data_IF_509040798973
#
_entry.id   IF_509040798973
#
_cell.length_a   1.000
_cell.length_b   1.000
_cell.length_c   1.000
_cell.angle_alpha   90.00
_cell.angle_beta   90.00
_cell.angle_gamma   90.00
#
_symmetry.space_group_name_H-M   'P 1'
#
loop_
_entity.id
_entity.type
_entity.pdbx_description
1 polymer ?
#
# COMPACT_ATOMS: atom_id res chain seq x y z
N UNK A 1 -28.25 8.17 121.95
CA UNK A 1 -28.27 7.50 120.56
C UNK A 1 -28.08 8.24 119.30
N UNK A 2 -26.70 8.88 119.08
CA UNK A 2 -26.51 9.81 117.74
C UNK A 2 -24.94 9.69 116.79
N UNK A 3 -24.20 7.98 117.36
CA UNK A 3 -23.06 7.93 117.06
C UNK A 3 -22.99 7.07 115.64
N UNK A 4 -24.73 6.76 115.55
CA UNK A 4 -24.49 5.75 114.31
C UNK A 4 -24.57 5.69 113.22
N UNK A 5 -25.33 7.21 112.78
CA UNK A 5 -25.49 7.36 111.60
C UNK A 5 -24.66 7.94 110.26
N UNK A 6 -23.07 8.48 111.16
CA UNK A 6 -22.41 8.90 109.81
C UNK A 6 -21.44 7.94 109.42
N UNK A 7 -21.16 7.24 110.40
CA UNK A 7 -19.95 6.01 109.69
C UNK A 7 -21.00 4.95 108.56
N UNK A 8 -22.17 4.33 108.73
CA UNK A 8 -23.27 3.72 107.80
C UNK A 8 -23.50 4.43 106.51
N UNK A 9 -23.60 6.14 106.56
CA UNK A 9 -23.86 6.37 105.62
C UNK A 9 -22.86 6.78 104.86
N UNK A 10 -20.74 7.14 104.96
CA UNK A 10 -20.48 6.90 104.85
C UNK A 10 -19.45 5.49 104.23
N UNK A 11 -20.27 4.79 104.63
CA UNK A 11 -19.41 2.97 104.41
C UNK A 11 -20.46 2.78 102.70
N UNK A 12 -22.05 3.16 102.83
CA UNK A 12 -22.57 3.07 101.98
C UNK A 12 -22.13 3.94 100.29
N UNK A 13 -21.44 5.00 100.49
CA UNK A 13 -21.03 6.34 99.65
C UNK A 13 -19.79 5.13 99.51
N UNK A 14 -19.07 4.84 100.05
CA UNK A 14 -17.98 4.16 99.84
C UNK A 14 -18.23 2.78 98.45
N UNK A 15 -19.41 2.05 99.29
CA UNK A 15 -19.65 1.13 98.33
C UNK A 15 -20.63 1.63 96.76
N UNK A 16 -21.01 2.47 97.06
CA UNK A 16 -21.37 3.29 96.44
C UNK A 16 -20.66 3.57 94.74
N UNK A 17 -19.38 4.28 95.36
CA UNK A 17 -18.00 4.71 94.64
C UNK A 17 -17.69 3.49 94.06
N UNK A 18 -17.04 2.36 95.00
CA UNK A 18 -16.56 1.09 94.31
C UNK A 18 -17.43 0.70 93.19
N UNK A 19 -18.89 -0.20 93.57
CA UNK A 19 -19.42 -0.27 92.63
C UNK A 19 -19.81 0.52 90.85
N UNK A 20 -19.58 1.97 90.91
CA UNK A 20 -19.44 2.46 90.37
C UNK A 20 -18.31 2.38 89.31
N UNK A 21 -16.78 2.36 90.37
CA UNK A 21 -15.41 2.00 89.41
C UNK A 21 -15.29 0.75 88.78
N UNK A 22 -16.43 0.03 89.15
CA UNK A 22 -16.18 -1.44 88.73
C UNK A 22 -17.04 -1.79 87.55
N UNK A 23 -18.33 -0.41 87.50
CA UNK A 23 -19.14 -0.43 86.08
C UNK A 23 -17.80 0.16 85.07
N UNK A 24 -17.49 1.28 85.10
CA UNK A 24 -16.62 1.77 84.49
C UNK A 24 -15.46 1.03 84.14
N UNK A 25 -15.09 0.02 84.92
CA UNK A 25 -14.00 -0.98 84.68
C UNK A 25 -14.38 -1.52 83.39
N UNK A 26 -15.78 -2.25 83.70
CA UNK A 26 -16.42 -3.11 82.56
C UNK A 26 -16.89 -2.48 81.23
N UNK A 27 -17.04 -1.21 80.49
CA UNK A 27 -16.91 -0.76 79.84
C UNK A 27 -15.64 -0.76 78.87
N UNK A 28 -15.60 -1.70 77.51
CA UNK A 28 -14.81 -1.78 76.78
C UNK A 28 -14.96 -0.68 75.93
N UNK A 29 -15.16 0.12 75.60
CA UNK A 29 -15.77 0.94 75.00
C UNK A 29 -14.62 2.29 75.38
N UNK A 30 -14.10 3.07 76.66
CA UNK A 30 -13.11 2.97 77.26
C UNK A 30 -11.95 2.78 76.97
N UNK A 31 -11.07 4.05 76.28
CA UNK A 31 -9.61 3.70 76.96
C UNK A 31 -9.68 3.89 78.19
N UNK A 32 -7.99 3.24 78.80
CA UNK A 32 -7.90 3.43 80.13
C UNK A 32 -7.25 4.88 80.74
N UNK A 33 -7.14 6.12 79.90
CA UNK A 33 -6.91 7.01 79.86
C UNK A 33 -8.56 7.97 80.53
N UNK A 34 -9.63 7.37 79.55
CA UNK A 34 -10.91 7.42 79.62
C UNK A 34 -11.52 7.02 81.25
N UNK A 35 -11.26 5.51 81.32
CA UNK A 35 -11.80 5.03 82.71
C UNK A 35 -11.05 5.90 83.98
N UNK A 36 -9.82 6.08 83.85
CA UNK A 36 -8.81 7.09 85.10
C UNK A 36 -9.52 8.67 85.27
N UNK A 37 -10.02 9.03 84.30
CA UNK A 37 -10.88 10.19 84.62
C UNK A 37 -12.15 9.94 85.27
N UNK A 38 -12.80 9.28 84.53
CA UNK A 38 -13.97 9.21 84.96
C UNK A 38 -14.04 8.42 86.52
N UNK A 39 -13.13 7.78 87.15
CA UNK A 39 -12.91 6.97 88.42
C UNK A 39 -12.45 8.57 89.35
N UNK A 40 -11.77 9.25 88.69
CA UNK A 40 -11.55 10.52 89.33
C UNK A 40 -12.37 11.34 89.69
N UNK A 41 -13.79 11.47 88.63
CA UNK A 41 -14.55 11.97 89.30
C UNK A 41 -15.53 11.04 90.07
N UNK A 42 -15.81 10.24 90.11
CA UNK A 42 -15.85 9.38 91.00
C UNK A 42 -15.57 9.55 92.66
N UNK A 43 -14.72 9.79 93.12
CA UNK A 43 -13.82 9.77 93.56
C UNK A 43 -14.15 11.28 94.35
N UNK A 44 -13.90 12.44 93.66
CA UNK A 44 -14.43 13.55 93.54
C UNK A 44 -16.10 13.61 94.30
N UNK A 45 -16.71 12.83 93.79
CA UNK A 45 -18.16 13.33 93.75
C UNK A 45 -18.57 12.08 95.49
N UNK A 46 -17.71 11.06 95.64
CA UNK A 46 -17.21 10.51 97.05
C UNK A 46 -17.03 11.22 97.91
N UNK A 47 -15.97 11.83 97.81
CA UNK A 47 -15.03 12.95 98.81
C UNK A 47 -16.19 14.11 99.02
N UNK A 48 -16.65 14.76 98.33
CA UNK A 48 -17.76 15.72 98.37
C UNK A 48 -18.96 15.37 99.35
N UNK A 49 -19.42 13.94 98.77
CA UNK A 49 -20.82 13.04 99.69
C UNK A 49 -20.26 13.39 101.48
N UNK A 50 -19.38 12.77 101.31
CA UNK A 50 -18.53 12.39 102.74
C UNK A 50 -18.64 13.69 103.61
N UNK A 51 -17.78 14.71 102.73
CA UNK A 51 -17.91 15.90 103.56
C UNK A 51 -19.52 16.56 103.96
N UNK A 52 -20.33 16.91 103.01
CA UNK A 52 -21.76 16.58 103.54
C UNK A 52 -22.21 15.78 104.62
N UNK A 53 -21.91 14.85 104.75
CA UNK A 53 -21.99 13.59 105.78
C UNK A 53 -21.59 14.41 107.13
N UNK A 54 -20.37 14.40 106.88
CA UNK A 54 -19.39 14.72 108.04
C UNK A 54 -20.23 16.14 108.19
N UNK A 55 -20.64 17.52 108.08
CA UNK A 55 -21.44 19.01 107.76
C UNK A 55 -22.95 18.37 108.27
N UNK A 56 -23.69 17.44 108.15
CA UNK A 56 -25.44 17.20 108.47
C UNK A 56 -24.99 17.34 110.17
N UNK A 57 -26.02 17.85 111.03
CA UNK A 57 -26.19 18.54 112.08
C UNK A 57 -27.14 17.46 112.81
N UNK A 58 -28.43 16.55 111.86
CA UNK A 58 -29.33 15.62 112.19
C UNK A 58 -29.21 14.56 111.23
N UNK A 59 -30.17 13.15 111.95
CA UNK A 59 -30.23 12.50 111.05
C UNK A 59 -30.66 12.48 109.45
N UNK A 60 -31.96 13.33 109.54
CA UNK A 60 -32.37 13.55 108.53
C UNK A 60 -31.33 14.53 107.26
N UNK A 61 -30.53 14.84 107.59
CA UNK A 61 -28.83 16.21 106.99
C UNK A 61 -28.36 14.67 106.68
N UNK A 62 -28.11 13.59 107.53
CA UNK A 62 -26.96 12.74 107.38
C UNK A 62 -27.56 11.53 105.79
N UNK A 63 -29.52 11.26 106.21
CA UNK A 63 -29.45 10.67 105.28
C UNK A 63 -30.24 11.47 103.63
N UNK A 64 -30.38 12.76 103.89
CA UNK A 64 -30.21 13.90 102.61
C UNK A 64 -29.09 13.61 101.80
N UNK A 65 -27.50 13.98 102.49
CA UNK A 65 -26.14 13.95 102.17
C UNK A 65 -25.67 12.68 101.54
N UNK A 66 -26.01 11.44 102.44
CA UNK A 66 -25.83 10.29 102.00
C UNK A 66 -26.58 9.90 100.62
N UNK A 67 -28.13 10.14 100.57
CA UNK A 67 -28.60 9.63 99.27
C UNK A 67 -28.58 10.34 98.03
N UNK A 68 -27.97 11.97 98.55
CA UNK A 68 -27.34 13.00 97.22
C UNK A 68 -26.25 12.89 96.54
N UNK A 69 -25.05 11.93 97.67
CA UNK A 69 -24.21 11.51 97.12
C UNK A 69 -23.67 10.56 96.35
N UNK A 70 -24.73 9.62 97.05
CA UNK A 70 -24.70 7.64 96.22
C UNK A 70 -25.36 8.63 94.46
N UNK A 71 -26.15 9.07 94.84
CA UNK A 71 -27.23 10.03 93.49
C UNK A 71 -26.00 10.63 92.23
N UNK A 72 -25.02 11.31 93.25
CA UNK A 72 -24.38 11.67 92.31
C UNK A 72 -22.86 11.12 91.38
N UNK A 73 -22.35 10.43 92.63
CA UNK A 73 -21.66 9.50 92.14
C UNK A 73 -22.46 8.16 91.32
N UNK A 74 -23.43 7.99 91.28
CA UNK A 74 -24.21 6.86 90.47
C UNK A 74 -24.58 7.70 88.75
N UNK A 75 -24.51 8.51 89.36
CA UNK A 75 -24.94 9.69 88.10
C UNK A 75 -23.58 9.89 86.59
N UNK A 76 -21.71 9.55 87.88
CA UNK A 76 -21.39 9.19 87.12
C UNK A 76 -20.92 8.87 85.60
N UNK A 77 -21.48 9.25 84.31
CA UNK A 77 -21.56 8.31 82.98
C UNK A 77 -20.19 8.98 81.79
N UNK A 78 -19.08 8.28 81.57
CA UNK A 78 -17.87 9.18 81.02
C UNK A 78 -18.59 8.61 79.51
N UNK A 79 -18.16 9.45 78.65
CA UNK A 79 -18.64 9.53 77.32
C UNK A 79 -17.56 8.82 76.81
N UNK A 80 -17.68 7.69 75.40
CA UNK A 80 -16.68 7.34 74.74
C UNK A 80 -16.07 8.09 73.87
N UNK A 81 -14.88 8.83 73.50
CA UNK A 81 -14.46 9.51 72.44
C UNK A 81 -13.60 8.99 71.74
N UNK A 82 -12.40 8.67 71.96
CA UNK A 82 -11.26 7.88 71.49
C UNK A 82 -11.43 7.32 70.31
N UNK A 83 -11.89 5.36 70.50
CA UNK A 83 -12.66 5.05 69.63
C UNK A 83 -13.45 5.09 68.85
N UNK A 84 -14.55 5.92 68.87
CA UNK A 84 -15.76 6.63 67.83
C UNK A 84 -15.04 7.71 67.15
N UNK A 85 -14.42 8.78 67.68
CA UNK A 85 -12.88 9.26 66.69
C UNK A 85 -11.79 8.93 65.36
N UNK A 86 -11.77 7.34 66.35
CA UNK A 86 -10.75 6.63 65.47
C UNK A 86 -11.31 6.09 64.20
N UNK A 87 -12.68 5.39 64.15
CA UNK A 87 -13.44 4.55 63.47
C UNK A 87 -14.23 5.88 62.62
N UNK A 88 -14.38 7.02 62.80
CA UNK A 88 -14.92 8.31 62.12
C UNK A 88 -13.51 8.67 61.28
N UNK A 89 -12.64 8.51 61.22
CA UNK A 89 -11.53 8.94 60.77
C UNK A 89 -10.86 7.85 60.00
N UNK A 90 -11.26 6.74 59.83
CA UNK A 90 -11.25 5.65 59.07
C UNK A 90 -11.99 5.35 58.12
N UNK A 91 -13.29 5.80 58.52
CA UNK A 91 -14.59 5.93 57.29
C UNK A 91 -14.19 6.98 56.41
N UNK A 92 -14.25 8.17 57.23
CA UNK A 92 -13.27 9.35 55.93
C UNK A 92 -12.82 9.45 55.16
N UNK A 93 -11.01 8.61 55.51
CA UNK A 93 -10.36 7.72 55.05
C UNK A 93 -10.50 7.09 53.33
N UNK A 94 -11.52 5.90 54.21
CA UNK A 94 -12.25 5.01 53.47
C UNK A 94 -13.03 5.66 51.94
N UNK A 95 -14.17 6.98 52.46
CA UNK A 95 -14.68 7.18 51.61
C UNK A 95 -13.85 8.13 50.49
N UNK A 96 -12.42 9.21 50.98
CA UNK A 96 -12.05 9.64 50.39
C UNK A 96 -11.32 9.08 49.10
N UNK A 97 -11.06 7.83 49.82
CA UNK A 97 -9.92 6.44 48.97
C UNK A 97 -11.11 6.19 47.76
N UNK A 98 -12.19 5.97 48.02
CA UNK A 98 -13.00 5.09 46.97
C UNK A 98 -12.92 6.30 45.97
N UNK A 99 -13.54 7.49 46.79
CA UNK A 99 -13.76 8.87 45.51
C UNK A 99 -12.61 8.87 44.56
N UNK A 100 -11.77 8.52 44.97
CA UNK A 100 -10.62 8.72 44.38
C UNK A 100 -10.05 7.79 43.33
N UNK A 101 -10.65 6.47 43.40
CA UNK A 101 -10.27 5.26 42.78
C UNK A 101 -11.67 5.56 41.44
N UNK A 102 -13.22 6.17 41.80
CA UNK A 102 -14.47 6.70 41.00
C UNK A 102 -13.67 7.46 39.99
N UNK A 103 -12.78 8.51 40.60
CA UNK A 103 -13.05 9.66 39.51
C UNK A 103 -11.18 8.71 38.51
N UNK A 104 -10.60 7.77 38.60
CA UNK A 104 -9.20 7.37 37.89
C UNK A 104 -10.23 6.62 36.61
N UNK A 105 -10.13 7.28 35.78
CA UNK A 105 -10.63 7.30 34.21
C UNK A 105 -9.97 6.03 33.16
N UNK A 106 -8.34 5.66 33.67
CA UNK A 106 -7.63 4.15 33.13
C UNK A 106 -8.76 3.64 33.44
N UNK A 107 -9.12 3.56 34.71
CA UNK A 107 -9.84 2.10 35.18
C UNK A 107 -11.05 1.36 34.68
N UNK A 108 -11.22 0.37 34.51
CA UNK A 108 -12.86 -0.37 34.07
C UNK A 108 -13.65 -0.16 35.51
N UNK A 109 -14.98 -0.47 35.19
CA UNK A 109 -15.72 -0.56 36.55
C UNK A 109 -15.08 -1.97 37.57
N UNK A 110 -14.82 -2.45 36.76
CA UNK A 110 -14.28 -3.92 37.47
C UNK A 110 -13.34 -3.89 38.36
N UNK A 111 -12.62 -3.23 37.34
CA UNK A 111 -10.92 -2.64 38.24
C UNK A 111 -11.11 -1.76 39.75
N UNK A 112 -12.64 -0.57 39.46
CA UNK A 112 -12.50 0.24 40.39
C UNK A 112 -13.38 -0.68 41.58
N UNK A 113 -14.21 -1.65 41.27
CA UNK A 113 -14.78 -2.32 42.33
C UNK A 113 -13.90 -3.33 42.88
N UNK A 114 -12.64 -3.96 42.05
CA UNK A 114 -11.83 -5.05 42.99
C UNK A 114 -10.81 -3.56 43.85
N UNK A 115 -10.50 -2.56 43.39
CA UNK A 115 -10.08 -2.24 44.53
C UNK A 115 -10.69 -1.23 45.56
N UNK A 116 -12.02 -0.98 45.61
CA UNK A 116 -12.73 -0.73 46.54
C UNK A 116 -12.93 -1.70 47.86
N UNK A 117 -13.61 -3.11 47.05
CA UNK A 117 -13.73 -4.55 48.29
C UNK A 117 -11.89 -4.29 49.01
N UNK A 118 -10.69 -3.67 48.14
CA UNK A 118 -9.69 -4.03 49.37
C UNK A 118 -9.29 -2.40 50.25
N UNK A 119 -10.16 -1.40 50.06
CA UNK A 119 -10.37 -0.38 50.94
C UNK A 119 -11.62 -0.75 51.79
N UNK A 120 -12.34 -1.59 51.19
CA UNK A 120 -13.66 -1.94 52.73
C UNK A 120 -12.80 -3.13 53.60
N UNK A 121 -11.94 -4.19 53.44
CA UNK A 121 -10.97 -4.45 53.90
C UNK A 121 -10.04 -4.53 54.66
N UNK A 122 -9.01 -3.17 54.44
CA UNK A 122 -8.57 -2.43 54.79
C UNK A 122 -9.10 -1.83 56.23
N UNK A 123 -10.47 -1.16 55.55
CA UNK A 123 -11.16 -0.42 56.62
C UNK A 123 -11.84 -1.05 57.81
N UNK A 124 -12.21 -2.39 57.88
CA UNK A 124 -12.66 -3.67 58.62
C UNK A 124 -11.80 -3.70 59.03
N UNK A 125 -10.62 -4.15 58.71
CA UNK A 125 -9.08 -4.50 60.01
C UNK A 125 -8.53 -3.19 60.90
N UNK A 126 -8.85 -2.37 60.35
CA UNK A 126 -8.60 -1.01 60.91
C UNK A 126 -9.52 -0.71 62.19
N UNK A 127 -10.75 -0.85 61.71
CA UNK A 127 -11.61 -0.50 62.91
C UNK A 127 -11.62 -1.64 64.33
N UNK A 128 -11.64 -2.89 63.98
CA UNK A 128 -11.27 -3.95 64.33
C UNK A 128 -10.08 -4.19 65.37
N UNK A 129 -9.21 -3.39 64.92
CA UNK A 129 -7.77 -3.23 65.82
C UNK A 129 -8.04 -2.20 66.79
N UNK A 130 -8.82 -0.59 66.48
CA UNK A 130 -9.49 0.35 67.30
C UNK A 130 -10.74 -0.65 68.35
N UNK A 131 -11.11 -1.45 67.99
CA UNK A 131 -12.24 -2.69 68.82
C UNK A 131 -10.92 -2.97 70.13
N UNK A 132 -10.07 -3.06 69.43
CA UNK A 132 -8.99 -3.94 70.15
C UNK A 132 -7.88 -3.35 71.15
N UNK A 133 -8.21 -2.13 71.13
CA UNK A 133 -7.05 -1.36 71.50
C UNK A 133 -7.97 -0.81 73.36
N UNK A 134 -6.44 -0.64 74.28
CA UNK A 134 -7.21 -0.81 75.31
C UNK A 134 -6.69 0.72 75.94
N UNK A 135 -5.87 1.24 75.48
CA UNK A 135 -5.24 2.80 75.51
C UNK A 135 -5.09 3.64 74.97
N UNK A 136 -5.45 4.94 74.55
CA UNK A 136 -5.03 5.85 73.79
C UNK A 136 -4.43 5.95 72.87
N UNK A 137 -2.96 5.38 73.24
CA UNK A 137 -1.78 5.21 71.91
C UNK A 137 -2.21 4.03 71.32
N UNK A 138 -2.29 2.79 72.00
CA UNK A 138 -3.12 1.84 70.93
C UNK A 138 -4.35 1.63 70.23
N UNK A 139 -5.23 3.28 70.33
CA UNK A 139 -6.61 3.81 69.70
C UNK A 139 -5.43 4.69 68.47
N UNK A 140 -4.89 5.39 68.99
CA UNK A 140 -3.71 5.83 67.44
C UNK A 140 -3.14 5.65 66.38
N UNK A 141 -2.33 4.25 67.08
CA UNK A 141 -1.57 3.77 65.88
C UNK A 141 -2.61 2.76 65.44
N UNK A 142 -3.81 2.15 66.02
CA UNK A 142 -4.61 1.10 65.02
C UNK A 142 -5.25 2.26 63.91
N UNK A 143 -5.65 3.72 64.30
CA UNK A 143 -5.99 4.59 63.13
C UNK A 143 -5.20 5.07 61.95
N UNK A 144 -3.65 5.48 62.63
CA UNK A 144 -2.42 6.12 62.07
C UNK A 144 -2.25 4.68 61.01
N UNK A 145 -1.88 3.31 61.57
CA UNK A 145 -1.91 2.01 60.58
C UNK A 145 -3.21 1.92 59.58
N UNK A 146 -4.47 1.91 59.86
CA UNK A 146 -5.38 1.91 59.37
C UNK A 146 -5.40 2.44 57.92
N UNK A 147 -5.39 4.18 58.20
CA UNK A 147 -5.35 5.05 57.64
C UNK A 147 -4.36 5.18 56.23
N UNK A 148 -3.34 5.03 56.86
CA UNK A 148 -1.88 4.34 55.76
C UNK A 148 -2.57 3.35 54.77
N UNK A 149 -2.54 2.01 55.39
CA UNK A 149 -2.85 0.98 54.54
C UNK A 149 -3.91 1.05 53.72
N UNK A 150 -5.54 1.89 53.94
CA UNK A 150 -6.72 2.41 53.18
C UNK A 150 -5.32 3.45 52.01
N UNK A 151 -5.28 4.20 52.35
CA UNK A 151 -4.17 5.42 51.82
C UNK A 151 -3.34 4.42 50.85
N UNK A 152 -2.56 3.56 50.91
CA UNK A 152 -1.62 2.60 49.71
C UNK A 152 -2.57 1.73 49.12
N UNK A 153 -4.14 1.90 48.92
CA UNK A 153 -4.18 0.66 47.59
C UNK A 153 -4.16 1.85 47.03
N UNK A 154 -3.37 1.37 45.88
CA UNK A 154 -3.23 1.58 44.78
C UNK A 154 -3.55 0.71 43.28
N UNK A 155 -4.77 0.80 42.60
CA UNK A 155 -4.79 0.09 41.47
C UNK A 155 -4.57 -0.03 40.32
N UNK A 156 -4.00 -0.96 39.48
CA UNK A 156 -3.53 -0.66 38.32
C UNK A 156 -4.33 -1.20 37.18
N UNK A 157 -4.32 0.40 35.84
CA UNK A 157 -5.51 -0.09 34.65
C UNK A 157 -4.74 -0.99 34.26
N UNK A 158 -4.97 -2.19 33.11
CA UNK A 158 -4.14 -3.07 33.25
C UNK A 158 -5.70 -3.16 31.72
N UNK A 159 -6.80 -3.20 31.51
CA UNK A 159 -7.60 -3.60 30.34
C UNK A 159 -7.39 -2.42 29.05
N UNK A 160 -8.06 -1.21 29.70
CA UNK A 160 -7.14 -0.21 28.47
C UNK A 160 -5.98 -0.21 27.83
N UNK A 161 -5.07 0.04 28.68
CA UNK A 161 -3.10 0.18 28.11
C UNK A 161 -3.00 -1.47 27.13
N UNK A 162 -4.21 -2.83 27.62
CA UNK A 162 -3.41 -3.62 26.65
C UNK A 162 -4.64 -3.74 25.51
N UNK A 163 -5.82 -2.92 25.73
CA UNK A 163 -6.23 -2.83 24.02
C UNK A 163 -5.83 -1.93 23.36
N UNK A 164 -4.96 -0.97 23.66
CA UNK A 164 -4.34 0.23 23.12
C UNK A 164 -3.17 -0.77 22.55
N UNK A 165 -2.42 -1.16 22.86
CA UNK A 165 -1.56 -2.08 22.61
C UNK A 165 -1.72 -3.00 21.45
N UNK A 166 -2.88 -3.43 21.59
CA UNK A 166 -3.57 -5.01 20.25
C UNK A 166 -4.11 -3.50 19.22
N UNK A 167 -4.16 -2.42 19.24
CA UNK A 167 -4.67 -1.57 18.34
C UNK A 167 -3.38 -1.23 17.38
N UNK A 168 -2.42 -0.84 18.26
CA UNK A 168 -1.29 0.02 17.87
C UNK A 168 -0.46 -1.42 17.06
N UNK A 169 -0.32 -2.98 17.76
CA UNK A 169 -0.12 -3.74 16.84
C UNK A 169 -0.52 -4.02 15.53
N UNK A 170 -1.98 -4.28 15.07
CA UNK A 170 -2.66 -3.96 14.41
C UNK A 170 -2.63 -3.34 13.46
N UNK A 171 -2.02 -1.56 13.51
CA UNK A 171 -1.86 -0.63 12.71
C UNK A 171 -0.78 -1.23 12.29
N UNK A 172 0.42 -1.46 13.21
CA UNK A 172 1.89 -1.97 12.39
C UNK A 172 1.81 -2.81 11.84
N UNK A 173 1.19 -3.97 11.58
CA UNK A 173 0.92 -4.86 10.90
C UNK A 173 0.93 -4.64 10.10
N UNK A 174 -0.50 -3.97 9.25
CA UNK A 174 -1.06 -3.56 8.58
C UNK A 174 -0.48 -2.51 7.25
N UNK A 175 0.03 -1.61 7.99
CA UNK A 175 0.99 -0.53 7.21
C UNK A 175 2.38 -1.44 6.81
N UNK A 176 2.65 -2.63 7.56
CA UNK A 176 3.99 -3.36 7.27
C UNK A 176 3.05 -3.78 5.96
N UNK A 177 1.85 -4.54 5.59
CA UNK A 177 1.47 -5.16 4.54
C UNK A 177 1.20 -4.17 3.32
N UNK A 178 0.63 -2.98 3.24
CA UNK A 178 0.64 -1.90 2.73
C UNK A 178 1.84 -1.61 1.83
N UNK A 179 3.42 -1.56 2.80
CA UNK A 179 4.73 -1.50 2.52
C UNK A 179 5.00 -2.13 1.46
N UNK A 180 4.52 -3.75 1.56
CA UNK A 180 4.79 -5.05 0.96
C UNK A 180 4.43 -5.05 -0.29
N UNK A 181 3.49 -4.36 -0.38
CA UNK A 181 2.66 -3.94 -1.83
C UNK A 181 3.11 -3.14 -3.12
N UNK A 182 3.75 -4.02 -4.02
CA UNK A 182 4.96 -3.21 -5.02
C UNK A 182 3.97 -2.97 -5.71
N UNK A 183 2.58 -3.12 -5.95
CA UNK A 183 1.95 -2.44 -7.42
C UNK A 183 1.88 -1.48 -6.76
N UNK A 184 1.52 -0.57 -5.47
CA UNK A 184 1.18 0.38 -4.96
C UNK A 184 2.44 1.94 -4.99
N UNK A 185 2.56 2.85 -5.64
CA UNK A 185 3.00 4.01 -5.65
C UNK A 185 3.45 4.49 -4.24
N UNK A 186 4.28 4.73 -4.12
CA UNK A 186 4.23 5.29 -2.41
C UNK A 186 3.18 6.53 -1.98
N UNK A 187 3.00 7.48 -2.94
CA UNK A 187 1.97 8.18 -2.66
C UNK A 187 0.58 7.58 -2.55
N UNK A 188 -0.19 6.24 -3.15
CA UNK A 188 -0.92 5.29 -2.72
C UNK A 188 -0.61 4.72 -0.99
N UNK A 189 0.65 3.99 -1.04
CA UNK A 189 0.78 4.03 0.27
C UNK A 189 0.41 4.44 1.78
N UNK A 190 1.15 5.92 1.02
CA UNK A 190 0.84 7.13 2.15
C UNK A 190 -0.32 7.59 2.89
N UNK A 191 -1.15 7.29 1.39
CA UNK A 191 -2.68 7.76 1.69
C UNK A 191 -3.02 6.77 2.25
N UNK A 192 -2.50 5.38 2.19
CA UNK A 192 -3.64 4.05 3.02
C UNK A 192 -3.29 4.07 4.37
N UNK A 193 -1.71 4.25 4.54
CA UNK A 193 -0.80 4.57 6.00
C UNK A 193 -1.73 5.75 7.10
N UNK A 194 -2.04 6.90 6.17
CA UNK A 194 -2.73 8.11 6.74
C UNK A 194 -4.17 7.53 7.39
N UNK A 195 -4.99 6.81 6.60
CA UNK A 195 -6.36 5.73 7.13
C UNK A 195 -6.14 5.00 7.75
N UNK A 196 -4.70 4.14 7.62
CA UNK A 196 -4.77 3.49 8.92
C UNK A 196 -4.79 3.69 10.45
N UNK A 197 -3.91 4.79 10.08
CA UNK A 197 -3.70 5.77 11.47
C UNK A 197 -4.61 6.60 12.20
N UNK A 198 -5.76 7.22 11.15
CA UNK A 198 -6.97 7.51 11.57
C UNK A 198 -8.23 6.75 12.46
N UNK A 199 -8.34 5.58 11.53
CA UNK A 199 -8.86 4.29 12.61
C UNK A 199 -8.34 3.54 13.80
N UNK A 200 -6.98 3.69 13.90
CA UNK A 200 -6.49 3.64 15.11
C UNK A 200 -6.52 4.24 15.88
N UNK A 201 -6.35 5.69 15.74
CA UNK A 201 -6.71 7.30 16.71
C UNK A 201 -8.08 7.12 17.71
N UNK A 202 -9.22 6.76 16.34
CA UNK A 202 -10.66 6.62 16.59
C UNK A 202 -10.74 5.38 17.81
N UNK A 203 -10.17 4.20 17.10
CA UNK A 203 -10.65 3.48 18.12
C UNK A 203 -9.62 3.33 19.35
N UNK A 204 -8.30 4.05 19.01
CA UNK A 204 -7.91 4.32 21.23
C UNK A 204 -9.08 5.35 21.81
N UNK A 205 -9.86 6.71 20.68
CA UNK A 205 -10.79 7.49 21.27
C UNK A 205 -11.74 6.74 21.99
N UNK A 206 -12.46 5.39 21.03
CA UNK A 206 -13.56 4.52 21.40
C UNK A 206 -13.10 3.80 23.04
N UNK A 207 -11.47 3.32 23.14
CA UNK A 207 -11.25 2.40 24.42
C UNK A 207 -11.11 3.44 26.04
N UNK A 208 -10.79 4.93 25.37
CA UNK A 208 -10.65 5.84 26.16
C UNK A 208 -12.17 6.21 26.79
N UNK A 209 -13.08 6.29 25.92
CA UNK A 209 -14.99 6.68 26.23
C UNK A 209 -15.15 5.16 27.08
N UNK A 210 -14.61 4.15 27.30
CA UNK A 210 -15.37 2.87 27.15
C UNK A 210 -15.44 2.54 29.23
N UNK A 211 -16.01 2.35 29.54
CA UNK A 211 -16.75 2.33 31.22
C UNK A 211 -16.52 0.97 31.67
N UNK A 212 -16.11 0.32 30.70
CA UNK A 212 -16.26 -1.81 31.63
C UNK A 212 -15.34 -2.26 30.21
N UNK A 213 -15.07 -3.89 31.60
CA UNK A 213 -14.43 -3.90 30.28
C UNK A 213 -14.89 -5.03 28.75
N UNK A 214 -16.44 -5.63 28.65
CA UNK A 214 -17.40 -5.20 27.60
C UNK A 214 -16.77 -4.24 26.41
N UNK A 215 -17.27 -3.02 26.89
CA UNK A 215 -17.00 -1.94 26.20
C UNK A 215 -15.55 -1.69 25.81
N UNK A 216 -14.81 -2.14 26.00
CA UNK A 216 -13.23 -1.67 26.48
C UNK A 216 -12.66 -2.55 24.82
N UNK A 217 -13.34 -4.31 25.70
CA UNK A 217 -12.91 -5.51 24.24
C UNK A 217 -13.94 -5.04 23.46
N UNK A 218 -14.96 -4.55 23.06
CA UNK A 218 -16.07 -4.05 21.72
C UNK A 218 -15.33 -3.05 21.29
N UNK A 219 -14.63 -2.05 21.84
CA UNK A 219 -14.03 -1.13 21.12
C UNK A 219 -12.82 -1.12 20.21
N UNK A 220 -11.82 -2.30 20.94
CA UNK A 220 -10.26 -2.92 20.36
C UNK A 220 -11.00 -4.09 19.59
N UNK A 221 -11.82 -4.69 19.38
CA UNK A 221 -12.57 -5.28 18.46
C UNK A 221 -12.75 -4.99 16.64
N UNK A 222 -13.46 -3.70 17.40
CA UNK A 222 -14.09 -2.89 16.39
C UNK A 222 -13.19 -1.98 15.66
N UNK A 223 -12.07 -1.77 16.34
CA UNK A 223 -10.76 -0.94 15.58
C UNK A 223 -9.79 -1.56 15.25
N UNK A 224 -9.78 -2.85 15.69
CA UNK A 224 -8.69 -3.98 14.49
C UNK A 224 -9.55 -4.47 13.41
N UNK A 225 -10.82 -4.39 13.62
CA UNK A 225 -11.17 -4.84 12.51
C UNK A 225 -11.29 -3.42 11.48
N UNK A 226 -11.56 -2.47 11.67
CA UNK A 226 -11.40 -1.23 11.05
C UNK A 226 -10.00 -1.22 10.42
N UNK A 227 -8.82 -1.04 11.26
CA UNK A 227 -7.89 -1.58 10.54
C UNK A 227 -7.61 -2.27 9.71
N UNK A 228 -8.19 -3.61 9.51
CA UNK A 228 -7.33 -4.42 8.81
C UNK A 228 -8.14 -4.54 7.73
N UNK A 229 -10.04 -3.74 7.65
CA UNK A 229 -10.84 -3.64 6.45
C UNK A 229 -10.02 -2.66 5.46
N UNK A 230 -8.74 -1.90 6.02
CA UNK A 230 -8.12 -0.77 4.56
C UNK A 230 -7.13 -1.09 3.62
N UNK A 231 -8.08 -1.53 2.69
CA UNK A 231 -7.11 -2.09 1.45
C UNK A 231 -6.85 -1.13 0.45
N UNK A 232 -6.14 -0.14 0.18
CA UNK A 232 -5.80 0.36 -1.10
C UNK A 232 -5.51 -0.15 -2.50
N UNK A 233 -6.10 0.19 -2.88
CA UNK A 233 -6.32 0.06 -4.69
C UNK A 233 -5.17 0.57 -5.31
N UNK A 234 -4.29 0.26 -6.29
CA UNK A 234 -3.24 0.39 -6.90
C UNK A 234 -4.01 1.25 -8.63
N UNK A 235 -3.72 1.99 -8.71
CA UNK A 235 -4.51 2.77 -9.74
C UNK A 235 -3.00 3.31 -10.87
N UNK A 236 -2.26 4.03 -10.68
CA UNK A 236 -1.31 4.15 -11.03
C UNK A 236 -0.24 3.63 -12.00
N UNK A 237 0.18 2.13 -11.53
CA UNK A 237 0.77 0.98 -12.70
C UNK A 237 -0.13 0.46 -13.72
N UNK A 238 -0.97 -0.25 -13.07
CA UNK A 238 -2.50 -0.42 -13.82
C UNK A 238 -2.44 0.32 -15.44
N UNK A 239 -3.17 1.65 -14.95
CA UNK A 239 -3.07 2.95 -16.03
C UNK A 239 -1.93 3.11 -17.12
N UNK A 240 -0.77 2.91 -16.43
CA UNK A 240 0.08 3.07 -17.46
C UNK A 240 0.30 2.10 -18.31
N UNK A 241 0.50 0.84 -17.96
CA UNK A 241 0.36 -0.11 -18.58
C UNK A 241 -0.01 -0.52 -19.56
N UNK A 242 -1.99 -0.50 -19.52
CA UNK A 242 -2.85 0.30 -20.20
C UNK A 242 -2.38 0.82 -21.33
N UNK A 243 -1.66 2.45 -20.76
CA UNK A 243 -1.30 3.44 -22.26
C UNK A 243 -0.16 2.80 -23.00
N UNK A 244 0.65 1.81 -22.63
CA UNK A 244 1.74 1.17 -22.90
C UNK A 244 0.85 0.06 -24.20
N UNK A 245 0.37 -0.80 -23.53
CA UNK A 245 -0.73 -1.80 -24.78
C UNK A 245 -1.11 -0.95 -25.59
N UNK A 246 -1.83 0.35 -25.48
CA UNK A 246 -2.72 0.80 -26.40
C UNK A 246 -1.42 1.37 -27.34
N UNK A 247 -0.44 1.85 -26.87
CA UNK A 247 0.34 2.49 -27.91
C UNK A 247 1.15 1.39 -29.20
N UNK A 248 1.81 0.11 -28.24
CA UNK A 248 1.89 -1.19 -28.91
C UNK A 248 0.63 -1.54 -30.04
N UNK A 249 -0.05 -1.59 -29.84
CA UNK A 249 -1.78 -1.82 -30.71
C UNK A 249 -1.86 -1.20 -32.25
N UNK A 250 -1.47 0.14 -31.39
CA UNK A 250 -1.97 1.37 -32.68
C UNK A 250 -0.51 1.47 -33.48
N UNK A 251 0.82 0.84 -33.15
CA UNK A 251 1.85 0.94 -33.56
C UNK A 251 2.00 -0.34 -34.42
N UNK A 252 1.61 -0.91 -34.08
CA UNK A 252 1.42 -2.90 -34.88
C UNK A 252 0.35 -2.13 -36.02
N UNK A 253 -1.09 -1.44 -35.88
CA UNK A 253 -1.68 -1.02 -36.98
C UNK A 253 -1.02 -0.37 -37.62
N UNK A 254 0.09 0.74 -37.71
CA UNK A 254 0.80 1.18 -38.43
C UNK A 254 1.85 0.49 -39.51
N UNK A 255 2.35 -0.37 -38.65
CA UNK A 255 3.26 -1.25 -39.30
C UNK A 255 2.70 -2.23 -40.64
N UNK A 256 1.34 -2.68 -39.87
CA UNK A 256 0.82 -3.48 -40.83
C UNK A 256 -0.02 -3.13 -41.77
N UNK A 257 -0.69 -1.62 -42.18
CA UNK A 257 -0.87 -0.61 -43.24
C UNK A 257 0.48 -0.05 -43.97
N UNK A 258 1.84 -0.96 -43.80
CA UNK A 258 2.68 -0.79 -44.58
C UNK A 258 2.90 -1.54 -45.85
N UNK A 259 2.25 -0.82 -47.09
CA UNK A 259 2.62 -2.11 -48.32
C UNK A 259 3.79 -1.98 -48.81
N UNK A 260 4.82 -1.12 -48.58
CA UNK A 260 5.97 -1.15 -49.18
C UNK A 260 7.11 -2.75 -48.28
N UNK A 261 6.47 -2.64 -47.20
CA UNK A 261 7.43 -4.06 -46.57
C UNK A 261 6.51 -5.61 -46.81
N UNK A 262 7.68 -6.30 -46.89
CA UNK A 262 7.02 -8.17 -46.85
C UNK A 262 6.28 -8.15 -45.23
N UNK A 263 5.67 -9.45 -45.69
CA UNK A 263 5.37 -10.23 -44.12
C UNK A 263 6.24 -9.80 -43.25
N UNK A 264 7.74 -10.57 -43.74
CA UNK A 264 8.61 -11.16 -42.68
C UNK A 264 9.34 -9.26 -42.23
N UNK A 265 9.48 -8.76 -42.92
CA UNK A 265 10.09 -7.28 -41.95
C UNK A 265 8.49 -6.63 -41.32
N UNK A 266 7.51 -6.64 -41.57
CA UNK A 266 6.21 -6.50 -40.81
C UNK A 266 6.77 -7.15 -39.38
N UNK A 267 6.70 -8.63 -39.39
CA UNK A 267 6.71 -9.68 -38.61
C UNK A 267 7.93 -9.01 -37.49
N UNK A 268 8.96 -9.10 -37.78
CA UNK A 268 10.18 -8.41 -37.33
C UNK A 268 9.92 -7.17 -36.58
N UNK A 269 9.16 -5.92 -37.26
CA UNK A 269 9.21 -4.96 -36.80
C UNK A 269 8.15 -4.69 -35.43
N UNK A 270 7.04 -5.79 -36.06
CA UNK A 270 6.10 -6.05 -34.53
C UNK A 270 6.56 -6.82 -33.38
N UNK A 271 7.39 -7.75 -34.04
CA UNK A 271 8.79 -8.16 -32.38
C UNK A 271 8.99 -7.26 -31.97
N UNK A 272 9.85 -6.58 -32.27
CA UNK A 272 10.31 -5.35 -31.97
C UNK A 272 9.41 -4.20 -31.13
N UNK A 273 8.55 -3.97 -31.28
CA UNK A 273 7.01 -3.09 -30.39
C UNK A 273 7.05 -3.81 -29.48
N UNK A 274 6.79 -5.20 -29.21
CA UNK A 274 6.32 -6.15 -28.36
C UNK A 274 7.82 -6.20 -26.95
N UNK A 275 8.74 -6.17 -28.26
CA UNK A 275 10.30 -5.64 -26.43
C UNK A 275 10.04 -4.46 -26.12
N UNK A 276 9.83 -2.89 -26.50
CA UNK A 276 9.77 -1.94 -26.13
C UNK A 276 8.48 -2.38 -25.48
N UNK A 277 7.62 -2.68 -25.46
CA UNK A 277 6.08 -3.02 -24.59
C UNK A 277 6.64 -3.42 -23.05
N UNK A 278 7.24 -4.51 -23.78
CA UNK A 278 7.87 -5.25 -22.54
C UNK A 278 8.55 -4.73 -21.21
N UNK A 279 9.58 -3.83 -22.15
CA UNK A 279 10.57 -3.49 -21.32
C UNK A 279 10.42 -1.97 -20.79
N UNK A 280 9.05 -1.46 -21.06
CA UNK A 280 8.29 0.02 -20.79
C UNK A 280 7.83 -0.82 -19.17
N UNK A 281 6.62 -1.72 -19.78
CA UNK A 281 6.31 -2.16 -18.26
C UNK A 281 7.25 -2.89 -17.05
N UNK A 282 8.01 -3.42 -17.41
CA UNK A 282 9.19 -3.85 -16.91
C UNK A 282 9.39 -2.58 -15.82
N UNK A 283 9.70 -1.39 -16.56
CA UNK A 283 10.42 0.00 -15.97
C UNK A 283 8.78 1.17 -15.18
N UNK A 284 7.67 0.08 -15.57
CA UNK A 284 6.53 0.75 -14.68
C UNK A 284 6.19 -0.33 -13.75
N UNK A 285 6.81 -1.56 -13.23
CA UNK A 285 7.03 -2.25 -12.21
C UNK A 285 8.06 -1.97 -11.13
N UNK A 286 9.15 -1.85 -11.36
CA UNK A 286 10.84 -1.08 -11.12
C UNK A 286 10.28 0.22 -10.55
N UNK A 287 9.45 0.82 -11.04
CA UNK A 287 8.93 2.76 -10.33
C UNK A 287 8.24 2.27 -9.08
N UNK A 288 8.55 3.38 -8.12
CA UNK A 288 8.26 3.51 -6.74
C UNK A 288 7.64 4.28 -6.44
N UNK A 289 7.87 5.61 -7.08
CA UNK A 289 6.69 6.72 -7.14
C UNK A 289 5.77 7.34 -8.25
N UNK A 290 4.77 8.08 -7.96
CA UNK A 290 4.05 8.33 -9.26
C UNK A 290 5.11 8.86 -10.08
N UNK A 291 5.90 9.81 -10.00
CA UNK A 291 6.64 10.65 -10.80
C UNK A 291 7.26 9.66 -11.83
N UNK A 292 7.96 8.43 -11.00
CA UNK A 292 8.84 7.48 -11.97
C UNK A 292 7.57 6.45 -12.91
N UNK A 293 6.67 5.91 -12.49
CA UNK A 293 5.65 5.67 -13.38
C UNK A 293 5.24 6.22 -14.42
N UNK A 294 5.38 7.62 -14.68
CA UNK A 294 4.83 8.72 -15.26
C UNK A 294 5.99 8.32 -16.62
N UNK A 295 7.04 8.30 -15.63
CA UNK A 295 8.66 8.64 -16.84
C UNK A 295 8.34 7.35 -17.55
N UNK A 296 8.49 6.13 -16.29
CA UNK A 296 8.49 5.02 -17.71
C UNK A 296 7.61 4.61 -19.18
N UNK A 297 6.23 5.35 -18.36
CA UNK A 297 5.21 5.15 -19.66
C UNK A 297 5.25 6.11 -20.67
N UNK A 298 5.72 7.74 -20.44
CA UNK A 298 6.12 8.21 -21.32
C UNK A 298 7.48 7.79 -22.43
N UNK A 299 8.74 7.40 -21.38
CA UNK A 299 10.05 6.63 -22.26
C UNK A 299 9.71 5.67 -23.26
N UNK A 300 8.63 4.70 -22.29
CA UNK A 300 8.15 3.68 -23.64
C UNK A 300 7.57 3.38 -24.33
N UNK A 301 6.18 4.52 -24.40
CA UNK A 301 5.52 4.93 -25.56
C UNK A 301 5.97 5.89 -26.45
N UNK A 302 7.44 6.76 -26.22
CA UNK A 302 8.17 7.12 -27.16
C UNK A 302 8.53 6.04 -28.10
N UNK A 303 9.71 5.03 -26.80
CA UNK A 303 10.01 3.66 -27.73
C UNK A 303 9.59 2.81 -28.40
N UNK A 304 8.46 2.63 -28.64
CA UNK A 304 7.55 2.45 -29.22
C UNK A 304 7.17 3.00 -30.08
N UNK A 305 6.73 4.17 -30.63
CA UNK A 305 6.25 5.30 -31.57
C UNK A 305 7.64 5.18 -32.84
N UNK A 306 9.06 5.08 -31.76
CA UNK A 306 9.93 5.00 -32.58
C UNK A 306 10.30 4.22 -33.24
N UNK A 307 9.93 2.69 -33.26
CA UNK A 307 9.93 1.69 -34.29
C UNK A 307 9.47 1.96 -35.99
N UNK A 308 10.54 2.20 -36.59
CA UNK A 308 10.36 2.62 -38.19
C UNK A 308 11.06 1.51 -39.03
N UNK A 309 9.95 0.36 -38.99
CA UNK A 309 11.15 -0.38 -39.86
C UNK A 309 11.53 -0.05 -41.53
N UNK A 310 12.75 -0.34 -42.30
CA UNK A 310 12.93 0.12 -43.69
C UNK A 310 12.55 -0.80 -44.45
N UNK A 311 12.11 -0.14 -45.35
CA UNK A 311 11.33 -1.82 -46.68
C UNK A 311 12.97 -1.49 -47.63
N UNK A 312 12.80 -3.02 -47.64
CA UNK A 312 14.59 -3.62 -47.82
C UNK A 312 14.27 -4.57 -49.26
N UNK A 313 13.60 -5.43 -49.09
CA UNK A 313 13.35 -6.43 -49.86
C UNK A 313 12.85 -6.03 -51.52
N UNK A 314 11.66 -5.36 -51.58
CA UNK A 314 11.40 -4.65 -52.92
C UNK A 314 11.94 -3.57 -53.56
N UNK A 315 12.42 -2.96 -52.52
CA UNK A 315 13.67 -2.08 -53.27
C UNK A 315 15.05 -2.54 -53.77
N UNK A 316 15.37 -3.42 -53.27
CA UNK A 316 16.43 -3.85 -53.56
C UNK A 316 15.95 -5.03 -55.02
N UNK A 317 14.64 -5.38 -55.30
CA UNK A 317 14.06 -6.42 -56.31
C UNK A 317 13.74 -5.22 -57.32
N UNK A 318 13.63 -4.22 -57.62
CA UNK A 318 13.45 -3.70 -58.45
C UNK A 318 14.70 -2.32 -58.75
N UNK A 319 15.66 -2.50 -57.99
CA UNK A 319 17.03 -2.15 -58.80
C UNK A 319 18.16 -3.51 -59.46
N UNK A 320 17.34 -4.53 -59.29
CA UNK A 320 17.93 -5.56 -59.91
C UNK A 320 16.76 -5.41 -61.34
N UNK A 321 15.90 -5.28 -61.22
CA UNK A 321 15.16 -5.16 -62.72
C UNK A 321 15.91 -4.05 -63.66
N UNK A 322 15.91 -3.00 -62.68
CA UNK A 322 16.57 -1.95 -63.38
C UNK A 322 18.15 -2.06 -64.39
N UNK A 323 18.77 -2.84 -63.12
CA UNK A 323 20.07 -3.36 -63.75
C UNK A 323 20.04 -4.26 -64.81
N UNK A 324 19.09 -5.44 -65.10
CA UNK A 324 18.74 -6.08 -66.08
C UNK A 324 18.01 -5.59 -67.60
N UNK A 325 17.32 -4.11 -67.11
CA UNK A 325 16.96 -3.80 -68.33
C UNK A 325 18.12 -2.98 -68.72
N UNK A 326 18.74 -2.47 -68.21
CA UNK A 326 19.92 -1.56 -68.96
C UNK A 326 20.79 -2.37 -69.62
N UNK A 327 21.39 -3.50 -68.73
CA UNK A 327 21.75 -4.35 -69.29
C UNK A 327 21.35 -5.05 -70.78
N UNK A 328 20.72 -5.58 -70.69
CA UNK A 328 19.58 -5.55 -72.08
C UNK A 328 19.77 -4.75 -72.98
N UNK A 329 19.11 -3.50 -72.64
CA UNK A 329 19.41 -2.44 -74.03
C UNK A 329 20.50 -2.12 -74.25
N UNK A 330 21.95 -2.29 -73.63
CA UNK A 330 22.59 -2.24 -73.96
C UNK A 330 22.99 -3.42 -74.89
N UNK A 331 23.01 -4.36 -74.87
CA UNK A 331 23.36 -5.86 -75.78
C UNK A 331 22.32 -5.35 -76.99
N UNK A 332 21.43 -5.31 -76.93
CA UNK A 332 20.11 -4.75 -77.89
C UNK A 332 20.93 -3.25 -78.79
N UNK A 333 21.66 -2.40 -78.38
CA UNK A 333 22.63 -1.32 -78.49
C UNK A 333 23.34 -1.46 -79.44
N UNK A 334 24.62 -2.81 -78.82
CA UNK A 334 25.59 -3.48 -79.51
C UNK A 334 25.12 -4.25 -81.01
N UNK A 335 24.13 -4.49 -81.62
CA UNK A 335 23.73 -5.28 -82.50
C UNK A 335 23.48 -4.45 -83.76
N UNK A 336 24.55 -4.74 -84.32
CA UNK A 336 24.98 -3.91 -85.79
C UNK A 336 24.49 -4.36 -86.49
N UNK A 337 23.26 -5.57 -86.81
CA UNK A 337 22.52 -5.91 -87.74
C UNK A 337 21.53 -5.31 -87.84
N UNK A 338 20.93 -4.91 -86.68
CA UNK A 338 18.79 -4.02 -86.49
C UNK A 338 19.63 -2.71 -87.39
N UNK A 339 18.48 -1.92 -87.64
CA UNK A 339 18.65 -0.82 -87.88
C UNK A 339 17.58 -0.27 -86.48
N UNK A 340 17.83 1.20 -86.25
CA UNK A 340 17.19 2.31 -85.34
C UNK A 340 15.98 1.33 -84.75
N UNK A 341 15.42 1.83 -85.81
CA UNK A 341 13.61 1.43 -85.41
C UNK A 341 13.31 0.14 -84.40
N UNK A 342 14.05 -0.65 -85.23
CA UNK A 342 13.91 -2.52 -84.50
C UNK A 342 14.54 -2.26 -83.18
N UNK A 343 16.05 -1.79 -83.42
CA UNK A 343 16.54 -1.47 -81.81
C UNK A 343 15.49 -0.66 -80.64
N UNK A 344 14.59 0.23 -81.20
CA UNK A 344 13.96 1.20 -80.49
C UNK A 344 12.85 0.51 -80.04
N UNK A 345 12.11 -0.44 -81.06
CA UNK A 345 11.01 -1.54 -80.80
C UNK A 345 11.25 -2.04 -79.67
N UNK A 346 12.55 -2.65 -79.79
CA UNK A 346 13.00 -3.41 -78.80
C UNK A 346 13.66 -3.56 -77.33
N UNK A 347 13.99 -1.86 -77.54
CA UNK A 347 13.55 -1.45 -76.21
C UNK A 347 12.83 -0.77 -75.93
N UNK A 348 11.72 -0.95 -76.63
CA UNK A 348 10.52 0.02 -75.66
C UNK A 348 9.53 -1.53 -74.84
N UNK A 349 10.09 -2.91 -75.49
CA UNK A 349 9.61 -4.30 -74.97
C UNK A 349 10.26 -4.32 -74.01
N UNK A 350 12.03 -4.00 -73.70
CA UNK A 350 12.57 -4.50 -72.53
C UNK A 350 11.51 -3.60 -71.30
N UNK A 351 11.61 -2.27 -71.64
CA UNK A 351 10.79 -1.26 -70.98
C UNK A 351 9.73 -1.48 -70.04
N UNK A 352 8.72 -2.52 -70.97
CA UNK A 352 7.65 -2.89 -70.90
C UNK A 352 7.64 -4.21 -69.35
N UNK A 353 8.41 -5.28 -70.45
CA UNK A 353 8.61 -6.34 -69.35
C UNK A 353 9.07 -5.61 -67.99
N UNK A 354 10.42 -4.82 -67.94
CA UNK A 354 10.57 -4.29 -66.80
C UNK A 354 9.39 -3.83 -65.72
N UNK A 355 8.72 -2.59 -66.80
CA UNK A 355 7.66 -2.35 -65.35
C UNK A 355 6.67 -3.31 -65.20
N UNK A 356 6.14 -4.02 -66.18
CA UNK A 356 5.37 -5.44 -65.28
C UNK A 356 6.27 -6.11 -64.04
N UNK A 357 7.29 -6.19 -64.35
CA UNK A 357 8.05 -6.98 -62.84
C UNK A 357 7.96 -6.03 -62.32
N UNK A 358 8.34 -4.86 -61.66
CA UNK A 358 8.09 -3.75 -60.72
C UNK A 358 7.02 -3.39 -60.30
N UNK A 359 6.02 -3.92 -61.08
CA UNK A 359 4.37 -4.22 -60.73
C UNK A 359 3.94 -5.14 -60.02
N UNK A 360 4.54 -6.33 -60.56
CA UNK A 360 4.66 -7.98 -59.68
C UNK A 360 5.39 -7.50 -58.24
N UNK A 361 6.81 -6.82 -58.24
CA UNK A 361 7.19 -6.77 -56.78
C UNK A 361 6.40 -5.96 -55.94
N UNK A 362 5.96 -4.93 -56.28
CA UNK A 362 4.72 -4.37 -55.40
C UNK A 362 3.86 -4.71 -54.73
N UNK A 363 3.04 -5.97 -55.97
CA UNK A 363 1.72 -6.65 -55.53
C UNK A 363 2.31 -7.67 -54.56
N UNK A 364 3.57 -8.44 -54.65
CA UNK A 364 4.51 -9.15 -53.78
C UNK A 364 4.04 -8.83 -51.84
N UNK A 365 3.92 -9.87 -51.81
CA UNK A 365 3.22 -9.70 -49.79
C UNK A 365 4.40 -10.71 -49.01
N UNK A 366 5.18 -11.73 -49.56
CA UNK A 366 6.06 -12.01 -48.98
C UNK A 366 7.57 -11.89 -49.96
N UNK A 367 9.00 -12.27 -49.25
CA UNK A 367 10.04 -12.05 -49.37
C UNK A 367 10.54 -13.57 -50.98
N UNK A 368 9.58 -14.15 -50.87
CA UNK A 368 9.50 -15.31 -51.56
C UNK A 368 8.53 -15.15 -52.70
N UNK A 369 7.38 -14.70 -52.56
CA UNK A 369 6.91 -14.04 -53.76
C UNK A 369 8.06 -12.72 -54.99
N UNK A 370 8.27 -11.66 -53.68
CA UNK A 370 9.27 -10.63 -53.96
C UNK A 370 10.81 -11.74 -55.18
N UNK A 371 11.30 -12.62 -54.68
CA UNK A 371 11.73 -12.84 -55.82
C UNK A 371 12.13 -13.77 -56.76
N UNK A 372 10.53 -14.41 -56.85
CA UNK A 372 9.76 -15.12 -57.80
C UNK A 372 9.44 -14.18 -58.99
N UNK A 373 8.62 -13.00 -58.06
CA UNK A 373 8.60 -11.53 -59.56
C UNK A 373 10.22 -11.19 -60.17
N UNK A 374 10.91 -10.81 -59.55
CA UNK A 374 12.42 -10.67 -59.88
C UNK A 374 13.09 -11.47 -60.85
N UNK A 375 12.74 -12.97 -60.40
CA UNK A 375 13.49 -14.00 -60.89
C UNK A 375 13.01 -14.66 -62.60
N UNK A 376 10.96 -14.10 -62.44
CA UNK A 376 10.26 -14.02 -63.57
C UNK A 376 10.98 -13.00 -64.67
N UNK A 377 10.80 -11.40 -63.67
CA UNK A 377 11.04 -10.61 -64.43
C UNK A 377 12.58 -10.44 -65.51
N UNK A 378 13.15 -10.80 -64.99
CA UNK A 378 14.71 -10.95 -65.82
C UNK A 378 14.71 -12.22 -66.39
N UNK A 379 14.15 -13.08 -66.48
CA UNK A 379 13.75 -14.18 -67.63
C UNK A 379 13.09 -13.44 -68.90
N UNK A 380 12.37 -12.88 -68.25
CA UNK A 380 11.61 -12.07 -69.52
C UNK A 380 12.22 -11.04 -70.08
N UNK A 381 12.93 -10.22 -69.38
CA UNK A 381 13.55 -9.37 -70.22
C UNK A 381 15.30 -9.86 -70.93
N UNK A 382 15.37 -11.18 -70.55
CA UNK A 382 16.58 -11.74 -70.92
C UNK A 382 16.09 -12.44 -72.16
N UNK A 383 14.56 -12.74 -72.48
CA UNK A 383 14.39 -13.47 -73.99
C UNK A 383 14.23 -12.47 -74.68
N UNK A 384 14.00 -11.34 -74.86
CA UNK A 384 13.67 -10.29 -75.58
C UNK A 384 15.27 -10.34 -76.58
N UNK A 385 14.76 -11.03 -77.79
CA UNK A 385 15.63 -11.25 -78.55
C UNK A 385 15.88 -10.45 -80.16
N UNK A 386 15.53 -9.30 -80.50
CA UNK A 386 14.92 -8.62 -81.93
C UNK A 386 16.04 -9.53 -83.15
N UNK A 387 14.96 -9.79 -83.83
CA UNK A 387 15.44 -10.17 -85.19
C UNK A 387 15.69 -9.26 -86.17
N UNK A 388 16.93 -9.28 -86.67
CA UNK A 388 17.22 -8.65 -87.82
C UNK A 388 16.81 -8.70 -89.15
N UNK A 389 15.38 -8.15 -89.46
CA UNK A 389 14.55 -8.31 -90.85
C UNK A 389 15.15 -7.18 -91.96
N UNK A 390 15.69 -6.00 -91.71
CA UNK A 390 15.76 -4.81 -92.69
C UNK A 390 17.04 -4.69 -93.35
N UNK A 391 17.90 -4.80 -92.76
CA UNK A 391 19.24 -4.88 -93.14
C UNK A 391 19.59 -6.26 -94.08
N UNK A 392 19.17 -7.22 -93.17
CA UNK A 392 19.38 -8.63 -94.01
C UNK A 392 18.41 -8.84 -95.53
N UNK A 393 17.23 -8.33 -95.46
CA UNK A 393 16.31 -8.56 -96.69
C UNK A 393 17.06 -7.26 -97.79
N UNK A 394 17.52 -6.06 -97.00
CA UNK A 394 18.42 -5.51 -98.14
C UNK A 394 19.40 -5.76 -98.89
N UNK A 395 20.18 -7.02 -97.74
CA UNK A 395 21.35 -7.24 -98.71
C UNK A 395 20.79 -8.40 -99.65
N UNK A 396 19.65 -9.41 -99.38
CA UNK A 396 18.83 -10.55 -99.91
C UNK A 396 18.82 -9.69 -101.09
N UNK A 397 17.87 -8.96 -101.43
CA UNK A 397 17.35 -7.71 -102.51
C UNK A 397 18.93 -7.60 -103.64
N UNK A 398 19.76 -7.06 -102.82
CA UNK A 398 21.09 -6.80 -103.62
C UNK A 398 21.54 -8.18 -104.45
N UNK A 399 21.48 -8.81 -103.90
CA UNK A 399 21.81 -10.64 -104.10
C UNK A 399 21.42 -11.06 -105.18
N UNK A 400 19.81 -10.51 -105.16
CA UNK A 400 18.59 -11.04 -106.22
C UNK A 400 19.02 -10.12 -107.50
N UNK A 401 19.35 -8.71 -107.37
CA UNK A 401 19.18 -7.58 -108.21
C UNK A 401 20.45 -7.90 -108.83
N UNK A 402 21.69 -8.38 -108.37
CA UNK A 402 23.19 -8.90 -108.96
C UNK A 402 22.98 -9.98 -109.59
N UNK A 403 22.36 -10.98 -109.21
CA UNK A 403 22.44 -11.98 -110.13
C UNK A 403 21.47 -12.04 -111.26
N UNK A 404 20.40 -11.13 -111.28
CA UNK A 404 19.41 -10.66 -112.40
C UNK A 404 20.13 -9.98 -113.78
N UNK A 405 20.87 -9.18 -112.86
CA UNK A 405 21.81 -8.32 -113.95
C UNK A 405 23.24 -8.98 -114.91
N UNK A 406 23.73 -9.99 -114.11
CA UNK A 406 24.85 -11.20 -114.32
C UNK A 406 23.86 -11.81 -115.52
N UNK A 407 22.40 -12.11 -115.14
CA UNK A 407 22.28 -13.02 -116.48
C UNK A 407 21.90 -12.21 -117.69
N UNK A 408 21.10 -11.11 -117.07
CA UNK A 408 21.31 -10.23 -118.41
C UNK A 408 22.46 -10.02 -118.80
N UNK A 409 23.57 -9.81 -118.64
CA UNK A 409 24.65 -9.49 -119.46
C UNK A 409 25.53 -11.08 -119.66
N UNK A 410 24.84 -12.06 -119.65
CA UNK A 410 25.59 -13.13 -119.99
C UNK A 410 24.63 -13.54 -121.33
N UNK A 411 22.98 -13.43 -121.60
CA UNK A 411 22.05 -13.11 -122.61
C UNK A 411 22.35 -12.12 -123.81
N UNK A 412 23.32 -10.98 -123.48
CA UNK A 412 24.14 -10.50 -124.13
C UNK A 412 24.75 -10.85 -125.58
N UNK A 413 24.61 -10.97 -127.16
CA UNK A 413 25.22 -11.51 -128.35
C UNK A 413 25.89 -10.84 -128.68
N UNK A 414 25.89 -9.41 -128.23
CA UNK A 414 27.03 -8.15 -129.28
C UNK A 414 27.94 -8.27 -128.29
N UNK A 415 28.68 -8.84 -126.78
CA UNK A 415 29.01 -8.38 -125.70
C UNK A 415 30.69 -9.92 -126.20
N UNK A 416 31.73 -9.93 -126.52
CA UNK A 416 32.90 -10.48 -125.92
C UNK A 416 32.43 -11.07 -124.78
N UNK A 417 33.51 -12.23 -124.77
CA UNK A 417 33.24 -13.03 -123.39
C UNK A 417 34.24 -12.14 -122.12
N UNK A 418 35.53 -11.71 -122.95
CA UNK A 418 36.28 -10.69 -121.86
C UNK A 418 35.49 -9.54 -121.45
N UNK A 419 34.43 -8.63 -122.76
CA UNK A 419 33.57 -7.57 -121.94
C UNK A 419 32.72 -8.08 -121.21
N UNK A 420 31.89 -9.78 -121.12
CA UNK A 420 30.74 -9.97 -120.03
C UNK A 420 31.12 -10.36 -118.85
N UNK A 421 32.94 -10.72 -118.92
CA UNK A 421 33.52 -10.98 -117.77
C UNK A 421 33.34 -9.81 -116.87
N UNK A 422 34.25 -8.60 -117.71
CA UNK A 422 34.14 -7.56 -117.08
C UNK A 422 33.84 -7.02 -116.43
N UNK A 423 32.00 -6.87 -116.84
CA UNK A 423 31.25 -6.38 -116.74
C UNK A 423 30.50 -6.70 -115.74
N UNK A 424 30.17 -8.69 -115.30
CA UNK A 424 30.18 -9.11 -114.39
C UNK A 424 30.68 -9.23 -113.07
N UNK A 425 32.18 -8.40 -112.98
CA UNK A 425 32.64 -8.17 -112.05
C UNK A 425 32.53 -6.90 -111.52
N UNK A 426 32.13 -6.03 -112.35
CA UNK A 426 31.95 -4.82 -112.09
C UNK A 426 30.29 -4.71 -111.21
N UNK A 427 29.21 -5.58 -111.73
CA UNK A 427 27.99 -5.90 -110.93
C UNK A 427 27.93 -6.60 -109.49
N UNK A 428 29.68 -7.48 -109.00
CA UNK A 428 29.99 -7.81 -107.98
C UNK A 428 30.92 -6.34 -107.42
N UNK A 429 31.53 -5.74 -107.81
CA UNK A 429 32.14 -4.58 -106.99
C UNK A 429 30.84 -3.66 -106.46
N UNK A 430 29.92 -3.14 -107.42
CA UNK A 430 28.89 -2.77 -106.75
C UNK A 430 27.57 -2.86 -105.92
N UNK A 431 27.29 -4.35 -105.85
CA UNK A 431 26.81 -5.15 -104.96
C UNK A 431 27.19 -5.20 -103.84
N UNK A 432 28.44 -5.06 -103.95
CA UNK A 432 29.74 -5.42 -102.43
C UNK A 432 29.45 -4.26 -101.66
N UNK A 433 29.56 -3.22 -102.72
CA UNK A 433 29.84 -1.53 -101.92
C UNK A 433 28.52 -1.16 -101.84
N UNK A 434 27.19 -1.55 -102.12
CA UNK A 434 25.79 -1.74 -101.77
C UNK A 434 25.57 -2.14 -100.57
N UNK A 435 26.25 -3.15 -100.28
CA UNK A 435 25.76 -3.90 -98.99
C UNK A 435 26.62 -3.38 -98.05
N UNK A 436 28.18 -3.29 -97.92
CA UNK A 436 28.67 -2.43 -97.44
C UNK A 436 27.74 -1.22 -96.82
N UNK A 437 27.20 -0.28 -97.84
CA UNK A 437 26.76 0.98 -97.48
C UNK A 437 25.00 0.66 -96.77
N UNK A 438 24.69 -0.52 -96.24
CA UNK A 438 24.14 -1.21 -95.48
C UNK A 438 24.40 -1.09 -93.81
N UNK A 439 25.63 -1.33 -93.52
CA UNK A 439 26.07 -1.48 -92.48
C UNK A 439 26.12 -0.27 -91.33
#
# INVERSE_FOLDING_TARGET
>A
PEAVAKPAAKEAIDKAAADKKAAIDARDDLTTEEKAAAKAEVDSEAAKAKDAVDAATDQAGVDAAKDSGTNAITAVNPEAVAKPAAKEAIDKAAADKKAAIDANNDLTQEEKDAAKATVDAEASKAKDAVDAATDQAGVDAAKDSGTNAITAVNPEAVAKPAAKEAIDKAAADKKAAIDANNDLTQEEKDAAKATVDAEASKAKDAVDAATDQAGVDAAKDSGTNAITAVNPEAVAKPAAKEAIDKAAADKKAAIDARDDLTTEEKAAAKAEVDSEAAKAKDAVDAATDQAGVDAAKDSGTNAITAVNPEAVAKSAAKEAIDKAAADKKAAIDANNNLTQEEKDAAKSTVDAEANKAKAAIDAAKTSEEVQTAVTAGITAIQAINPVAEVKPAAKVAIDAAAKAKKASLEARDDLTAEEKAAAKAEVDSEAAKAKSAID
#
